data_IF_441139364167
#
_entry.id   IF_441139364167
#
_cell.length_a   1.000
_cell.length_b   1.000
_cell.length_c   1.000
_cell.angle_alpha   90.00
_cell.angle_beta   90.00
_cell.angle_gamma   90.00
#
_symmetry.space_group_name_H-M   'P 1'
#
loop_
_entity.id
_entity.type
_entity.pdbx_description
1 polymer ?
#
# COMPACT_ATOMS: atom_id res chain seq x y z
N UNK A 1 -38.58 11.33 -43.78
CA UNK A 1 -39.87 10.80 -43.92
C UNK A 1 -38.84 9.46 -42.84
N UNK A 2 -39.67 9.18 -41.84
CA UNK A 2 -39.92 8.18 -40.47
C UNK A 2 -40.43 6.69 -41.01
N UNK A 3 -39.35 6.10 -40.88
CA UNK A 3 -39.81 4.33 -41.85
C UNK A 3 -40.81 3.75 -40.64
N UNK A 4 -41.62 3.66 -41.15
CA UNK A 4 -42.77 3.18 -40.26
C UNK A 4 -42.55 1.31 -40.00
N UNK A 5 -41.72 0.94 -40.21
CA UNK A 5 -41.77 -0.70 -40.05
C UNK A 5 -40.91 -1.09 -39.10
N UNK A 6 -40.89 -0.92 -38.04
CA UNK A 6 -40.39 -1.16 -36.96
C UNK A 6 -41.03 -2.34 -35.99
N UNK A 7 -40.20 -3.61 -36.67
CA UNK A 7 -41.07 -4.59 -35.86
C UNK A 7 -41.02 -5.19 -34.56
N UNK A 8 -41.73 -5.61 -33.61
CA UNK A 8 -40.65 -6.31 -32.15
C UNK A 8 -39.16 -6.54 -32.18
N UNK A 9 -39.14 -7.36 -33.03
CA UNK A 9 -37.67 -7.71 -33.25
C UNK A 9 -36.80 -6.83 -33.87
N UNK A 10 -36.86 -6.33 -35.07
CA UNK A 10 -36.20 -5.13 -35.34
C UNK A 10 -35.94 -4.09 -34.13
N UNK A 11 -37.06 -3.73 -33.42
CA UNK A 11 -36.48 -3.17 -32.49
C UNK A 11 -35.93 -3.53 -30.74
N UNK A 12 -36.02 -4.85 -30.45
CA UNK A 12 -35.01 -5.39 -29.60
C UNK A 12 -33.76 -5.51 -30.04
N UNK A 13 -33.33 -5.63 -31.30
CA UNK A 13 -32.15 -5.62 -32.02
C UNK A 13 -31.57 -4.69 -32.03
N UNK A 14 -32.19 -3.57 -32.23
CA UNK A 14 -31.76 -2.69 -31.88
C UNK A 14 -31.20 -2.09 -30.61
N UNK A 15 -32.18 -2.40 -29.81
CA UNK A 15 -31.78 -1.98 -28.96
C UNK A 15 -30.34 -2.87 -28.08
N UNK A 16 -30.47 -4.17 -28.22
CA UNK A 16 -29.69 -5.24 -27.68
C UNK A 16 -28.38 -4.89 -28.26
N UNK A 17 -28.27 -4.25 -29.44
CA UNK A 17 -26.75 -3.73 -30.43
C UNK A 17 -26.20 -1.90 -29.92
N UNK A 18 -27.30 -1.27 -29.47
CA UNK A 18 -26.70 -0.39 -28.89
C UNK A 18 -26.79 -0.28 -27.71
N UNK A 19 -26.89 -1.11 -26.91
CA UNK A 19 -26.17 -1.59 -25.39
C UNK A 19 -25.06 -2.32 -25.43
N UNK A 20 -24.82 -2.87 -26.34
CA UNK A 20 -23.78 -3.59 -26.35
C UNK A 20 -22.54 -2.23 -27.09
N UNK A 21 -23.24 -2.00 -27.73
CA UNK A 21 -22.23 -0.90 -28.17
C UNK A 21 -21.86 0.06 -27.62
N UNK A 22 -22.75 0.50 -26.29
CA UNK A 22 -22.28 2.02 -25.17
C UNK A 22 -21.52 1.22 -24.17
N UNK A 23 -21.89 -0.51 -23.86
CA UNK A 23 -21.08 -0.88 -22.98
C UNK A 23 -19.47 -1.09 -23.30
N UNK A 24 -19.55 -1.58 -24.83
CA UNK A 24 -18.13 -1.47 -25.39
C UNK A 24 -17.51 -0.20 -25.30
N UNK A 25 -18.31 0.66 -26.03
CA UNK A 25 -17.57 2.10 -26.01
C UNK A 25 -17.32 2.30 -24.35
N UNK A 26 -17.87 2.10 -23.66
CA UNK A 26 -17.91 2.46 -22.19
C UNK A 26 -16.51 1.58 -21.65
N UNK A 27 -16.38 0.56 -22.04
CA UNK A 27 -15.50 -0.33 -21.66
C UNK A 27 -13.82 0.33 -22.31
N UNK A 28 -14.22 0.58 -23.79
CA UNK A 28 -12.60 1.27 -24.50
C UNK A 28 -12.83 2.51 -24.34
N UNK A 29 -13.23 3.31 -23.80
CA UNK A 29 -12.97 4.59 -22.56
C UNK A 29 -12.72 4.11 -21.58
N UNK A 30 -12.75 3.02 -20.61
CA UNK A 30 -12.22 2.96 -19.43
C UNK A 30 -10.81 2.17 -19.60
N UNK A 31 -10.88 1.29 -20.73
CA UNK A 31 -9.64 0.63 -20.83
C UNK A 31 -8.46 1.95 -21.81
N UNK A 32 -8.71 2.86 -21.94
CA UNK A 32 -7.96 3.93 -22.88
C UNK A 32 -8.01 4.12 -23.89
N UNK A 33 -8.67 3.49 -24.84
CA UNK A 33 -8.80 4.34 -26.22
C UNK A 33 -9.70 5.19 -26.57
N UNK A 34 -10.68 5.87 -25.66
CA UNK A 34 -10.61 7.47 -25.91
C UNK A 34 -11.11 8.05 -24.79
N UNK A 35 -10.47 9.05 -24.76
CA UNK A 35 -10.25 9.93 -23.41
C UNK A 35 -11.39 11.15 -23.48
N UNK A 36 -12.02 11.62 -22.45
CA UNK A 36 -12.62 12.70 -21.79
C UNK A 36 -12.22 13.55 -20.90
N UNK A 37 -12.06 14.68 -20.72
CA UNK A 37 -11.40 15.84 -20.20
C UNK A 37 -11.39 15.63 -18.63
N UNK A 38 -10.05 16.32 -18.09
CA UNK A 38 -9.64 15.56 -16.56
C UNK A 38 -10.32 15.93 -15.38
N UNK A 39 -10.29 15.92 -14.50
CA UNK A 39 -10.28 16.19 -13.12
C UNK A 39 -9.03 17.14 -12.63
N UNK A 40 -8.86 18.54 -12.03
CA UNK A 40 -7.50 18.89 -12.13
C UNK A 40 -6.75 18.16 -10.56
N UNK A 41 -5.64 17.51 -10.65
CA UNK A 41 -4.84 17.09 -9.51
C UNK A 41 -4.95 15.71 -9.20
N UNK A 42 -5.68 14.60 -10.46
CA UNK A 42 -5.95 13.31 -10.29
C UNK A 42 -4.77 13.37 -11.37
N UNK A 43 -3.87 11.83 -10.61
CA UNK A 43 -2.79 11.24 -11.61
C UNK A 43 -4.10 10.62 -12.70
N UNK A 44 -3.56 10.83 -13.84
CA UNK A 44 -4.14 10.64 -15.27
C UNK A 44 -3.54 9.58 -15.96
N UNK A 45 -3.46 8.28 -15.84
CA UNK A 45 -2.90 8.04 -16.95
C UNK A 45 -1.99 6.68 -16.35
N UNK A 46 -1.73 5.70 -17.45
CA UNK A 46 -0.59 4.82 -17.40
C UNK A 46 0.67 5.59 -17.23
N UNK A 47 1.22 4.91 -16.30
CA UNK A 47 2.57 5.69 -15.68
C UNK A 47 3.13 6.20 -16.65
N UNK A 48 4.12 7.28 -16.55
CA UNK A 48 4.73 7.64 -17.76
C UNK A 48 5.47 7.22 -18.69
N UNK A 49 5.79 5.61 -18.16
CA UNK A 49 6.68 4.84 -18.57
C UNK A 49 5.84 3.80 -18.10
N UNK A 50 6.02 2.75 -19.38
CA UNK A 50 5.68 1.08 -18.72
C UNK A 50 6.02 0.27 -18.00
N UNK A 51 5.29 0.35 -16.87
CA UNK A 51 6.01 0.06 -15.52
C UNK A 51 6.33 -2.08 -15.39
N UNK A 52 7.44 -1.74 -15.21
CA UNK A 52 8.26 -3.01 -15.34
C UNK A 52 7.82 -3.79 -13.63
N UNK A 53 7.35 -3.18 -12.59
CA UNK A 53 6.59 -4.17 -11.60
C UNK A 53 5.10 -4.19 -11.90
N UNK A 54 4.05 -5.04 -11.67
CA UNK A 54 3.06 -5.02 -11.58
C UNK A 54 2.40 -5.27 -10.29
N UNK A 55 2.99 -5.29 -9.12
CA UNK A 55 2.75 -5.56 -7.67
C UNK A 55 3.53 -5.17 -7.15
N UNK A 56 3.59 -4.99 -5.65
CA UNK A 56 4.19 -4.79 -5.14
C UNK A 56 4.11 -5.56 -3.24
N UNK A 57 4.59 -5.98 -2.88
CA UNK A 57 4.31 -6.86 -1.25
C UNK A 57 5.32 -5.76 -0.74
N UNK A 58 5.31 -5.12 0.24
CA UNK A 58 6.26 -4.82 1.17
C UNK A 58 6.40 -5.29 2.59
N UNK A 59 7.25 -5.69 2.88
CA UNK A 59 7.24 -6.26 4.72
C UNK A 59 7.99 -5.68 5.79
N UNK A 60 7.07 -4.67 6.35
CA UNK A 60 8.17 -4.16 7.27
C UNK A 60 7.92 -4.82 8.56
N UNK A 61 8.89 -5.40 9.08
CA UNK A 61 9.26 -5.49 10.20
C UNK A 61 9.81 -5.36 11.19
N UNK A 62 8.41 -4.69 12.21
CA UNK A 62 8.78 -3.72 13.19
C UNK A 62 9.30 -4.03 14.40
N UNK A 63 10.75 -3.48 15.03
CA UNK A 63 11.08 -4.07 15.75
C UNK A 63 12.88 -4.27 15.23
N UNK A 64 12.68 -4.46 13.65
CA UNK A 64 13.63 -5.01 13.00
C UNK A 64 14.20 -6.72 13.16
N UNK A 65 14.41 -6.95 11.72
CA UNK A 65 15.13 -8.03 11.77
C UNK A 65 16.63 -7.72 11.67
N UNK A 66 17.16 -8.95 12.32
CA UNK A 66 18.75 -8.97 12.57
C UNK A 66 19.27 -9.26 11.46
N UNK A 67 20.06 -7.94 11.14
CA UNK A 67 20.81 -8.10 9.88
C UNK A 67 21.91 -8.95 9.87
N UNK A 68 23.00 -9.34 10.99
CA UNK A 68 23.54 -9.92 11.11
C UNK A 68 23.24 -11.53 11.33
N UNK A 69 21.78 -12.00 11.89
CA UNK A 69 21.80 -13.14 11.53
C UNK A 69 20.38 -13.55 10.39
N UNK A 70 20.79 -12.59 8.66
CA UNK A 70 19.88 -12.94 7.82
C UNK A 70 20.50 -12.73 6.97
N UNK A 71 21.18 -11.41 6.40
CA UNK A 71 21.51 -11.14 5.19
C UNK A 71 23.40 -10.91 4.74
N UNK A 72 23.81 -10.34 6.09
CA UNK A 72 24.82 -9.22 6.32
C UNK A 72 25.56 -10.14 7.65
N UNK A 73 26.45 -11.37 6.96
CA UNK A 73 27.41 -12.28 7.43
C UNK A 73 28.81 -11.64 7.84
N UNK A 74 28.79 -11.24 9.23
CA UNK A 74 30.51 -10.77 9.99
C UNK A 74 30.80 -11.73 10.65
N UNK A 75 32.07 -12.33 9.83
CA UNK A 75 32.61 -13.30 10.71
C UNK A 75 33.53 -12.78 12.26
N UNK A 76 34.30 -12.02 11.76
CA UNK A 76 34.79 -11.01 12.78
C UNK A 76 33.94 -11.33 14.15
N UNK A 77 32.42 -10.84 14.21
CA UNK A 77 31.69 -10.81 15.57
C UNK A 77 31.64 -12.14 16.25
N UNK A 78 32.28 -13.59 15.72
CA UNK A 78 32.79 -14.51 16.18
C UNK A 78 33.61 -14.39 17.55
N UNK A 79 34.41 -13.84 16.92
CA UNK A 79 35.82 -13.48 18.00
C UNK A 79 35.36 -12.32 19.24
N UNK A 80 34.68 -11.57 18.69
CA UNK A 80 34.25 -10.24 19.92
C UNK A 80 32.92 -10.96 20.73
N UNK A 81 32.58 -12.17 20.33
CA UNK A 81 31.19 -12.57 20.90
C UNK A 81 31.57 -11.94 22.47
N UNK A 82 30.33 -11.64 22.87
CA UNK A 82 30.70 -11.33 24.60
C UNK A 82 31.51 -10.59 25.08
N UNK A 83 32.09 -9.82 24.46
CA UNK A 83 32.84 -8.71 24.91
C UNK A 83 32.12 -7.27 24.75
N UNK A 84 32.79 -6.10 25.51
CA UNK A 84 31.99 -4.95 25.34
C UNK A 84 32.32 -4.00 24.14
N UNK A 85 31.41 -3.29 23.25
CA UNK A 85 32.02 -3.07 22.11
C UNK A 85 33.11 -1.50 22.30
N UNK A 86 34.34 -1.71 21.91
CA UNK A 86 35.74 -1.45 21.72
C UNK A 86 35.74 -0.34 21.07
N UNK A 87 34.97 0.97 21.07
CA UNK A 87 35.10 1.92 19.61
C UNK A 87 35.17 3.07 20.29
N UNK A 88 35.80 3.93 19.46
CA UNK A 88 35.92 5.57 20.45
C UNK A 88 34.73 6.10 20.17
N UNK A 89 33.99 5.99 18.97
CA UNK A 89 32.45 6.26 18.43
C UNK A 89 31.49 5.66 19.22
N UNK A 90 30.75 6.12 20.38
CA UNK A 90 29.72 5.55 20.58
C UNK A 90 28.10 5.28 19.89
N UNK A 91 27.63 4.30 19.38
CA UNK A 91 26.80 4.44 18.77
C UNK A 91 25.33 5.21 19.42
N UNK A 92 24.59 5.85 18.70
CA UNK A 92 23.65 6.80 19.55
C UNK A 92 22.61 5.39 19.95
N UNK A 93 22.27 5.40 20.91
CA UNK A 93 21.07 4.16 21.31
C UNK A 93 20.30 5.28 22.22
N UNK A 94 18.79 4.22 22.06
CA UNK A 94 17.53 4.97 22.43
C UNK A 94 17.69 5.53 24.50
N UNK A 95 18.53 4.18 24.59
CA UNK A 95 18.50 4.16 26.61
C UNK A 95 19.94 4.46 26.96
N UNK A 96 20.83 4.76 25.67
CA UNK A 96 22.08 5.30 26.29
C UNK A 96 22.94 3.97 27.20
N UNK A 97 22.18 2.31 26.42
CA UNK A 97 22.94 1.31 27.21
C UNK A 97 23.30 0.54 25.74
N UNK A 98 24.41 0.23 25.67
CA UNK A 98 25.22 -0.66 24.96
C UNK A 98 25.41 -2.19 24.87
N UNK A 99 24.80 -2.95 24.65
CA UNK A 99 24.96 -4.60 24.73
C UNK A 99 26.68 -5.19 24.47
N UNK A 100 26.71 -6.47 24.94
CA UNK A 100 27.81 -7.12 24.66
C UNK A 100 27.55 -7.40 23.16
N UNK A 101 28.75 -7.40 22.21
CA UNK A 101 28.60 -7.78 21.10
C UNK A 101 28.63 -9.12 20.62
N UNK A 102 27.22 -9.51 19.66
CA UNK A 102 26.86 -10.90 19.88
C UNK A 102 26.81 -11.21 18.61
N UNK A 103 27.33 -12.41 18.21
CA UNK A 103 27.82 -13.32 17.39
C UNK A 103 26.29 -13.65 16.18
N UNK A 104 26.08 -14.19 14.83
CA UNK A 104 25.16 -14.92 14.58
C UNK A 104 24.49 -15.77 15.02
N UNK A 105 23.56 -15.64 15.34
CA UNK A 105 22.73 -17.30 15.88
C UNK A 105 22.60 -18.35 15.16
N UNK A 106 22.50 -18.12 13.63
CA UNK A 106 22.33 -19.15 12.69
C UNK A 106 23.54 -19.17 11.75
N UNK A 107 23.84 -20.37 11.26
CA UNK A 107 24.86 -20.37 10.40
C UNK A 107 24.58 -20.11 9.24
N UNK A 108 25.98 -19.58 8.63
CA UNK A 108 25.89 -18.41 7.34
C UNK A 108 26.33 -19.63 6.36
N UNK A 109 25.51 -19.47 4.79
CA UNK A 109 26.46 -20.17 4.05
C UNK A 109 26.60 -18.74 2.51
N UNK A 110 27.42 -18.88 1.91
CA UNK A 110 26.97 -18.88 0.13
C UNK A 110 26.19 -19.68 -0.44
N UNK A 111 24.64 -18.48 -1.02
CA UNK A 111 24.16 -19.14 -1.61
C UNK A 111 23.93 -19.00 -3.01
N UNK A 112 23.29 -19.60 -3.98
CA UNK A 112 23.00 -19.44 -5.12
C UNK A 112 24.98 -19.33 -6.57
N UNK A 113 24.56 -18.75 -7.53
CA UNK A 113 25.63 -18.32 -8.36
C UNK A 113 26.45 -17.08 -8.18
N UNK A 114 25.71 -15.88 -7.05
CA UNK A 114 25.80 -15.02 -6.98
C UNK A 114 26.61 -14.87 -5.55
N UNK A 115 26.85 -16.20 -4.75
CA UNK A 115 27.37 -16.44 -3.67
C UNK A 115 26.95 -15.28 -2.70
N UNK A 116 25.72 -14.78 -2.69
CA UNK A 116 24.94 -14.28 -1.73
C UNK A 116 25.05 -15.16 -0.03
N UNK A 117 25.82 -14.50 1.02
CA UNK A 117 25.52 -14.78 2.31
C UNK A 117 24.36 -14.92 2.98
N UNK A 118 23.53 -16.08 3.36
CA UNK A 118 22.19 -16.41 3.42
C UNK A 118 22.26 -16.99 4.89
N UNK A 119 21.59 -16.77 6.00
CA UNK A 119 21.84 -17.94 6.97
C UNK A 119 20.74 -18.65 7.19
N UNK A 120 20.77 -19.61 7.60
CA UNK A 120 20.02 -21.21 7.98
C UNK A 120 18.19 -20.78 8.51
N UNK A 121 18.39 -19.31 8.66
CA UNK A 121 17.10 -18.94 9.48
C UNK A 121 15.91 -18.83 8.51
N UNK A 122 16.72 -18.49 7.00
CA UNK A 122 15.65 -18.36 6.10
C UNK A 122 15.92 -19.56 4.74
N UNK A 123 15.60 -20.62 5.07
CA UNK A 123 16.08 -22.14 4.23
C UNK A 123 15.28 -21.97 2.65
N UNK A 124 14.11 -21.55 2.87
CA UNK A 124 13.66 -21.22 1.75
C UNK A 124 13.95 -20.21 1.10
N UNK A 125 14.59 -18.38 1.63
CA UNK A 125 15.01 -17.65 0.64
C UNK A 125 16.30 -18.00 0.61
N UNK A 126 17.03 -19.04 0.92
CA UNK A 126 17.95 -19.38 0.64
C UNK A 126 17.94 -19.92 -0.88
N UNK A 127 17.36 -20.53 -1.29
CA UNK A 127 17.12 -21.32 -2.85
C UNK A 127 16.67 -20.45 -3.61
N UNK A 128 16.53 -19.16 -3.35
CA UNK A 128 15.73 -17.84 -4.41
C UNK A 128 17.35 -16.76 -4.19
N UNK A 129 18.69 -16.86 -3.55
CA UNK A 129 19.42 -16.04 -3.64
C UNK A 129 19.64 -15.22 -4.66
N UNK A 130 19.34 -15.74 -6.28
CA UNK A 130 20.05 -14.94 -6.87
C UNK A 130 19.00 -14.01 -7.79
N UNK A 131 17.88 -14.16 -7.13
CA UNK A 131 16.86 -13.53 -7.14
C UNK A 131 16.99 -11.98 -6.22
N UNK A 132 17.50 -12.27 -4.98
CA UNK A 132 17.78 -11.33 -4.38
C UNK A 132 18.53 -10.12 -4.65
N UNK A 133 18.09 -9.40 -4.46
CA UNK A 133 18.78 -8.17 -4.29
C UNK A 133 19.28 -7.46 -1.97
N UNK A 134 20.57 -7.06 -2.14
CA UNK A 134 20.76 -6.77 -0.56
C UNK A 134 21.04 -5.78 -0.67
N UNK A 135 20.09 -4.52 0.09
CA UNK A 135 20.82 -3.17 0.12
C UNK A 135 20.68 -3.06 1.32
N UNK A 136 22.94 -2.85 1.67
CA UNK A 136 23.38 -2.67 2.61
C UNK A 136 23.55 -1.08 3.27
N UNK A 137 23.44 -0.34 2.42
CA UNK A 137 23.45 0.95 2.15
C UNK A 137 22.97 2.13 3.54
N UNK A 138 21.48 1.04 3.66
CA UNK A 138 20.14 1.98 4.18
C UNK A 138 21.04 2.20 5.41
N UNK A 139 20.62 3.86 6.17
CA UNK A 139 20.88 3.66 7.25
C UNK A 139 19.80 4.81 7.79
N UNK A 140 19.69 5.04 8.98
CA UNK A 140 18.46 5.65 9.76
C UNK A 140 18.44 6.79 10.72
N UNK A 141 18.22 8.02 10.73
CA UNK A 141 19.16 8.89 11.48
C UNK A 141 18.51 9.00 12.83
N UNK A 142 17.38 8.28 13.36
CA UNK A 142 16.53 7.68 14.68
C UNK A 142 16.83 6.74 15.44
N UNK A 143 16.84 6.45 16.60
CA UNK A 143 16.80 5.30 17.49
C UNK A 143 15.36 4.92 18.08
N UNK A 144 14.18 6.07 17.84
CA UNK A 144 13.04 6.11 18.44
C UNK A 144 12.29 5.54 17.12
N UNK A 145 11.24 4.11 17.90
CA UNK A 145 10.35 3.82 16.70
C UNK A 145 9.68 4.79 16.00
N UNK A 146 8.86 5.19 16.61
CA UNK A 146 8.16 6.27 16.03
C UNK A 146 8.59 7.02 14.87
N UNK A 147 9.35 8.09 14.42
CA UNK A 147 10.16 8.73 14.41
C UNK A 147 10.79 7.44 12.78
N UNK A 148 11.77 6.47 13.08
CA UNK A 148 12.28 5.47 12.47
C UNK A 148 10.98 4.59 11.92
N UNK A 149 9.65 4.74 12.07
CA UNK A 149 9.10 3.31 11.20
C UNK A 149 8.65 4.93 10.33
N UNK A 150 8.26 5.98 10.06
CA UNK A 150 8.03 7.14 10.05
C UNK A 150 9.46 7.31 8.44
N UNK A 151 10.66 7.49 8.78
CA UNK A 151 11.56 7.15 7.94
C UNK A 151 11.86 5.94 6.90
N UNK A 152 11.32 5.15 7.64
CA UNK A 152 11.34 3.68 6.95
C UNK A 152 10.15 3.75 5.56
N UNK A 153 9.18 4.32 6.28
CA UNK A 153 8.01 4.26 5.08
C UNK A 153 7.80 5.57 4.32
N UNK A 154 8.72 6.80 4.53
CA UNK A 154 8.56 7.72 3.64
C UNK A 154 9.37 8.70 3.48
N UNK A 155 10.97 8.15 4.04
CA UNK A 155 12.36 8.73 4.13
C UNK A 155 12.63 9.93 5.16
N UNK A 156 11.02 10.45 5.73
CA UNK A 156 11.53 11.64 6.70
C UNK A 156 10.95 11.06 8.48
N UNK A 157 11.78 11.34 9.07
CA UNK A 157 11.32 11.60 10.12
C UNK A 157 10.19 11.93 11.00
N UNK A 158 9.58 13.16 10.01
CA UNK A 158 8.32 13.41 10.57
C UNK A 158 7.32 13.05 9.85
N UNK A 159 6.31 13.24 9.93
CA UNK A 159 4.93 12.63 9.80
C UNK A 159 4.47 13.59 8.44
N UNK A 160 3.47 13.36 7.33
CA UNK A 160 2.47 14.31 6.84
C UNK A 160 3.36 13.98 5.36
N UNK A 161 3.96 13.15 5.10
CA UNK A 161 4.64 12.57 3.67
C UNK A 161 3.87 11.54 3.65
N UNK A 162 3.96 11.25 1.87
CA UNK A 162 3.08 10.53 1.73
C UNK A 162 4.05 9.00 1.81
N UNK A 163 3.76 8.00 1.56
CA UNK A 163 4.58 6.80 2.43
C UNK A 163 4.53 5.84 0.98
N UNK A 164 5.69 4.71 1.24
CA UNK A 164 5.82 4.31 0.15
C UNK A 164 4.95 3.45 -1.01
N UNK A 165 3.66 3.06 -0.07
CA UNK A 165 2.88 2.53 -0.25
C UNK A 165 1.66 3.39 -1.44
N UNK A 166 1.26 4.55 -0.58
CA UNK A 166 0.99 5.45 -1.31
C UNK A 166 1.39 6.06 -2.62
N UNK A 167 3.05 6.02 -2.82
CA UNK A 167 3.47 6.45 -4.09
C UNK A 167 3.17 5.37 -5.26
N UNK A 168 3.70 3.91 -4.60
CA UNK A 168 3.44 2.92 -5.47
C UNK A 168 1.57 3.08 -5.84
N UNK A 169 0.73 2.78 -5.16
CA UNK A 169 -0.37 3.40 -5.97
C UNK A 169 -0.72 4.24 -6.50
N UNK A 170 -0.22 5.61 -6.33
CA UNK A 170 -0.23 6.82 -7.30
C UNK A 170 0.83 6.72 -8.17
N UNK A 171 1.58 5.58 -8.87
CA UNK A 171 2.94 5.32 -9.67
C UNK A 171 2.29 4.05 -10.74
N UNK A 172 1.45 3.16 -9.89
CA UNK A 172 0.93 1.98 -10.74
C UNK A 172 -0.79 2.42 -11.24
N UNK A 173 -1.03 3.16 -10.57
CA UNK A 173 -2.55 2.67 -10.53
C UNK A 173 -4.00 2.04 -9.63
N UNK A 174 -4.58 1.70 -10.09
CA UNK A 174 -5.53 0.88 -9.92
C UNK A 174 -6.02 -0.19 -10.85
N UNK A 175 -6.06 -1.43 -10.79
CA UNK A 175 -6.52 -2.34 -11.91
C UNK A 175 -8.33 -2.46 -11.88
N UNK A 176 -8.47 -2.32 -10.83
CA UNK A 176 -9.66 -2.72 -10.89
C UNK A 176 -10.20 -1.29 -9.87
N UNK A 177 -12.27 -0.59 -10.38
CA UNK A 177 -12.84 0.34 -9.48
C UNK A 177 -13.19 -0.33 -8.13
N UNK A 178 -13.17 -1.55 -7.79
CA UNK A 178 -14.51 -1.78 -6.56
C UNK A 178 -13.22 -2.68 -5.24
N UNK A 179 -11.41 -2.63 -5.53
CA UNK A 179 -10.89 -2.71 -4.50
C UNK A 179 -9.77 -1.68 -4.33
N UNK A 180 -9.47 -1.42 -2.92
CA UNK A 180 -8.61 -0.58 -3.02
C UNK A 180 -7.34 -0.92 -3.45
N UNK A 181 -6.27 0.35 -3.64
CA UNK A 181 -4.94 -0.50 -4.65
C UNK A 181 -3.79 -0.57 -3.72
N UNK A 182 -3.87 0.21 -2.50
CA UNK A 182 -2.90 -0.32 -1.32
C UNK A 182 -3.82 -0.57 -0.12
N UNK A 183 -3.52 -2.10 0.06
CA UNK A 183 -3.80 -2.44 1.03
C UNK A 183 -3.32 -2.71 2.13
N UNK A 184 -3.22 -2.64 3.17
CA UNK A 184 -2.13 -2.89 4.76
C UNK A 184 -2.85 -3.82 4.94
N UNK A 185 -1.89 -4.92 5.65
CA UNK A 185 -2.13 -6.07 6.33
C UNK A 185 -1.16 -5.94 7.92
N UNK A 186 -1.80 -5.16 8.77
CA UNK A 186 -1.20 -5.04 10.47
C UNK A 186 -0.91 -6.23 11.09
N UNK A 187 0.08 -6.20 12.25
CA UNK A 187 -0.05 -7.61 12.81
C UNK A 187 -1.01 -7.46 13.71
N UNK A 188 -1.74 -8.44 13.64
CA UNK A 188 -2.78 -9.37 14.89
C UNK A 188 -2.18 -8.92 16.58
N UNK A 189 -1.07 -8.52 16.52
CA UNK A 189 -0.63 -8.07 17.93
C UNK A 189 -1.04 -6.35 18.33
N UNK A 190 -1.01 -6.02 17.23
CA UNK A 190 -0.57 -4.49 17.42
C UNK A 190 -0.66 -3.75 15.92
N UNK A 191 -0.67 -2.41 16.11
CA UNK A 191 -0.27 -1.25 15.43
C UNK A 191 1.48 -1.01 15.30
N UNK A 192 2.18 -0.46 14.42
CA UNK A 192 3.17 -0.04 14.68
C UNK A 192 3.50 1.24 15.28
N UNK A 193 4.64 1.65 16.04
CA UNK A 193 4.77 2.43 16.57
C UNK A 193 4.41 3.97 16.04
N UNK A 194 3.08 5.05 16.58
CA UNK A 194 2.71 6.16 15.33
C UNK A 194 1.52 5.44 14.67
N UNK A 195 1.24 4.30 15.12
CA UNK A 195 -0.69 3.82 14.15
C UNK A 195 -0.17 4.04 13.36
N UNK A 196 -1.61 4.29 13.17
CA UNK A 196 -1.97 4.29 11.20
C UNK A 196 -0.99 5.44 10.38
N UNK A 197 -0.95 6.25 11.16
CA UNK A 197 0.07 7.62 10.46
C UNK A 197 1.41 7.04 9.11
N UNK A 198 1.49 5.76 9.84
CA UNK A 198 2.37 4.96 8.89
C UNK A 198 2.29 4.23 7.77
N UNK A 199 0.83 4.94 7.04
CA UNK A 199 -0.02 4.21 6.18
C UNK A 199 -0.66 5.48 5.17
N UNK A 200 0.29 6.81 5.29
CA UNK A 200 -0.66 8.06 5.23
C UNK A 200 -0.42 8.22 3.57
N UNK A 201 -1.60 8.82 3.08
CA UNK A 201 -1.44 9.19 1.89
C UNK A 201 -0.66 10.84 1.48
N UNK A 202 -0.06 11.72 2.48
CA UNK A 202 0.30 12.64 2.86
C UNK A 202 -0.05 13.50 2.19
N UNK A 203 0.84 14.51 1.39
CA UNK A 203 -0.48 15.22 0.05
C UNK A 203 -0.59 14.74 -0.64
N UNK A 204 -0.34 13.33 -1.35
CA UNK A 204 -0.97 12.67 -2.23
C UNK A 204 -2.69 12.70 -2.64
N UNK A 205 -3.73 12.49 -3.45
CA UNK A 205 -4.82 12.43 -3.51
C UNK A 205 -5.17 11.53 -2.67
N UNK A 206 -6.42 11.68 -1.33
CA UNK A 206 -6.74 10.60 -0.56
C UNK A 206 -6.88 9.61 -0.88
N UNK A 207 -7.37 9.28 -2.13
CA UNK A 207 -7.71 7.72 -3.13
C UNK A 207 -6.32 6.70 -2.66
N UNK A 208 -5.39 7.20 -2.40
CA UNK A 208 -3.88 6.45 -1.83
C UNK A 208 -3.43 6.26 -0.76
N UNK A 209 -4.51 6.56 -0.14
CA UNK A 209 -4.04 6.22 1.72
C UNK A 209 -4.62 4.63 1.85
N UNK A 210 -3.31 4.39 2.75
CA UNK A 210 -3.68 2.87 2.64
C UNK A 210 -4.69 2.65 4.03
N UNK A 211 -5.57 1.59 2.80
CA UNK A 211 -6.56 0.86 3.60
C UNK A 211 -6.48 -0.52 4.14
N UNK A 212 -6.41 -0.67 5.89
CA UNK A 212 -5.61 -1.53 6.81
C UNK A 212 -6.94 -2.75 7.07
N UNK A 213 -6.66 -3.66 6.66
CA UNK A 213 -7.54 -5.10 6.54
C UNK A 213 -7.42 -5.63 8.24
N UNK A 214 -8.31 -6.11 8.60
CA UNK A 214 -8.10 -6.64 9.71
C UNK A 214 -8.22 -8.54 9.50
N UNK A 215 -6.88 -8.70 10.64
CA UNK A 215 -6.69 -9.82 10.64
C UNK A 215 -7.28 -11.29 10.91
N UNK A 216 -8.74 -11.13 11.78
CA UNK A 216 -10.09 -11.66 11.49
C UNK A 216 -11.49 -11.11 11.50
N UNK A 217 -12.00 -11.64 10.97
CA UNK A 217 -13.66 -11.41 10.77
C UNK A 217 -13.29 -10.74 9.33
N UNK A 218 -14.17 -9.47 9.31
CA UNK A 218 -14.70 -8.84 8.20
C UNK A 218 -13.41 -7.86 8.26
N UNK A 219 -13.02 -7.47 6.39
CA UNK A 219 -11.72 -7.21 6.18
C UNK A 219 -11.66 -5.42 6.74
N UNK A 220 -13.06 -5.17 6.43
CA UNK A 220 -12.63 -3.32 6.85
C UNK A 220 -13.63 -3.58 8.36
N UNK A 221 -13.39 -2.30 9.01
CA UNK A 221 -14.16 -1.88 10.30
C UNK A 221 -15.73 -1.31 9.95
N UNK A 222 -16.41 -1.53 10.59
CA UNK A 222 -18.15 -1.04 10.14
C UNK A 222 -18.34 -1.55 8.68
N UNK A 223 -17.97 -2.65 8.08
CA UNK A 223 -18.52 -2.69 6.70
C UNK A 223 -19.92 -2.88 6.75
N UNK A 224 -20.89 -3.43 7.72
CA UNK A 224 -21.44 -4.10 7.41
C UNK A 224 -22.41 -3.05 8.75
N UNK A 225 -24.11 -3.28 8.53
CA UNK A 225 -24.55 -2.38 9.94
C UNK A 225 -25.01 -2.93 10.69
N UNK A 226 -24.65 -2.53 12.39
CA UNK A 226 -24.89 -3.29 13.57
C UNK A 226 -25.94 -3.94 14.01
N UNK A 227 -27.01 -3.73 12.84
CA UNK A 227 -28.18 -4.32 13.09
C UNK A 227 -28.76 -4.76 11.19
N UNK A 228 -29.77 -5.62 11.47
CA UNK A 228 -30.29 -6.37 9.71
C UNK A 228 -31.18 -5.10 9.82
N UNK A 229 -30.91 -4.35 8.28
CA UNK A 229 -32.02 -3.51 8.10
C UNK A 229 -32.63 -3.92 6.79
N UNK A 230 -34.00 -3.80 6.43
CA UNK A 230 -33.91 -3.82 5.07
C UNK A 230 -33.72 -3.15 4.01
N UNK A 231 -33.99 -3.90 3.09
CA UNK A 231 -33.16 -2.89 1.61
C UNK A 231 -34.03 -2.03 1.48
N UNK A 232 -34.93 -1.39 1.79
CA UNK A 232 -35.59 -0.15 1.60
C UNK A 232 -35.08 0.73 2.39
N UNK A 233 -35.03 0.55 4.00
CA UNK A 233 -34.62 1.11 4.75
C UNK A 233 -33.14 1.70 4.34
N UNK A 234 -31.82 0.59 4.23
CA UNK A 234 -30.35 0.64 3.49
C UNK A 234 -30.44 1.22 2.54
N UNK A 235 -31.36 1.64 1.29
CA UNK A 235 -31.71 2.12 0.49
C UNK A 235 -31.32 3.69 1.02
N UNK A 236 -33.09 4.24 1.38
CA UNK A 236 -32.95 5.24 2.19
C UNK A 236 -32.26 6.25 2.65
N UNK A 237 -31.41 5.07 3.59
CA UNK A 237 -30.53 5.68 4.68
C UNK A 237 -29.17 6.15 3.68
N UNK A 238 -29.23 5.51 2.23
CA UNK A 238 -28.33 5.45 1.51
C UNK A 238 -27.82 7.01 0.56
N UNK A 239 -28.72 7.18 0.18
CA UNK A 239 -29.79 8.13 -0.38
C UNK A 239 -29.51 9.36 0.32
N UNK A 240 -30.03 9.38 2.07
CA UNK A 240 -30.22 10.51 2.74
C UNK A 240 -28.65 11.09 2.74
N UNK A 241 -27.62 10.05 2.84
CA UNK A 241 -26.07 10.57 3.22
C UNK A 241 -25.67 11.05 1.97
N UNK A 242 -25.70 10.82 0.77
CA UNK A 242 -25.45 11.04 -0.33
C UNK A 242 -26.07 12.65 -0.23
N UNK A 243 -27.77 12.96 0.05
CA UNK A 243 -27.83 13.97 -0.23
C UNK A 243 -26.90 14.94 0.81
N UNK A 244 -26.79 14.46 1.84
CA UNK A 244 -26.12 15.62 3.10
C UNK A 244 -24.42 15.48 2.58
N UNK A 245 -23.98 15.00 1.94
CA UNK A 245 -22.69 14.77 1.50
C UNK A 245 -22.46 15.83 -0.11
N UNK A 246 -23.61 15.71 -0.41
CA UNK A 246 -23.73 16.49 -1.69
C UNK A 246 -23.76 18.65 -1.27
N UNK A 247 -25.02 18.63 -0.06
CA UNK A 247 -25.05 20.09 0.35
C UNK A 247 -23.81 20.35 0.88
N UNK A 248 -22.41 19.65 1.82
CA UNK A 248 -21.63 19.69 2.31
C UNK A 248 -20.72 19.90 1.49
N UNK A 249 -20.78 19.30 0.26
CA UNK A 249 -19.37 19.53 -0.90
C UNK A 249 -20.15 20.90 -1.73
N UNK A 250 -21.07 21.37 -1.80
CA UNK A 250 -21.74 22.97 -1.81
C UNK A 250 -21.09 23.65 -1.02
N UNK A 251 -21.02 23.64 0.05
CA UNK A 251 -20.40 24.51 1.32
C UNK A 251 -18.93 24.53 0.95
N UNK A 252 -18.28 23.59 1.06
CA UNK A 252 -16.64 23.57 1.59
C UNK A 252 -16.06 23.21 0.25
N UNK A 253 -16.77 23.15 -0.84
CA UNK A 253 -15.72 23.49 -2.30
C UNK A 253 -15.30 21.42 -2.41
N UNK A 254 -14.26 21.99 -3.98
CA UNK A 254 -13.79 20.15 -4.23
C UNK A 254 -12.51 19.95 -3.08
N UNK A 255 -12.82 20.04 -1.71
CA UNK A 255 -11.44 19.48 -1.05
C UNK A 255 -11.56 17.84 -1.00
N UNK A 256 -10.51 17.37 -1.08
CA UNK A 256 -10.00 16.11 -1.78
C UNK A 256 -10.77 15.21 -0.98
N UNK A 257 -10.15 15.17 0.10
CA UNK A 257 -10.71 14.69 1.37
C UNK A 257 -12.34 14.08 1.89
N UNK A 258 -13.13 15.02 1.08
CA UNK A 258 -14.68 14.66 1.25
C UNK A 258 -14.99 14.22 -0.43
N UNK A 259 -13.93 14.36 -1.24
CA UNK A 259 -14.41 13.69 -2.50
C UNK A 259 -13.47 12.39 -2.61
N UNK A 260 -13.05 12.09 -1.73
CA UNK A 260 -12.51 10.51 -1.90
C UNK A 260 -13.56 9.63 -0.63
N UNK A 261 -14.11 10.27 0.23
CA UNK A 261 -15.11 9.52 1.43
C UNK A 261 -16.65 9.50 0.83
N UNK A 262 -17.03 10.17 -0.69
CA UNK A 262 -18.25 10.45 -1.32
C UNK A 262 -18.18 9.47 -2.75
N UNK A 263 -16.86 8.97 -2.79
CA UNK A 263 -16.36 8.03 -3.92
C UNK A 263 -16.38 6.42 -3.34
N UNK A 264 -16.06 6.17 -2.31
CA UNK A 264 -16.16 5.25 -1.17
C UNK A 264 -17.48 4.41 -0.28
#
# INVERSE_FOLDING_TARGET
MINQNSTRRGFCGFAGNSLTGTALASLLMRGQISRADAVPGEAHGLPHHDARAKRVIHLCLCGGVSHIDSFDYKPELAAFHGKSLQADERPATFFNQIGLIRKNDWEFKQRGESGLWVSDLFPHLAEVADELTVIRSMVAESANHTPATFEENSGFRLNGFPVMGSWISYGLGCETDELPSYVVLPDARGLPAGGTINWSNGFLPAQHQGVAFQTKGPAIHDLFPARKLSGAHELASRDLLTRINRVHLEQVGTEDSLLARMRS
#
